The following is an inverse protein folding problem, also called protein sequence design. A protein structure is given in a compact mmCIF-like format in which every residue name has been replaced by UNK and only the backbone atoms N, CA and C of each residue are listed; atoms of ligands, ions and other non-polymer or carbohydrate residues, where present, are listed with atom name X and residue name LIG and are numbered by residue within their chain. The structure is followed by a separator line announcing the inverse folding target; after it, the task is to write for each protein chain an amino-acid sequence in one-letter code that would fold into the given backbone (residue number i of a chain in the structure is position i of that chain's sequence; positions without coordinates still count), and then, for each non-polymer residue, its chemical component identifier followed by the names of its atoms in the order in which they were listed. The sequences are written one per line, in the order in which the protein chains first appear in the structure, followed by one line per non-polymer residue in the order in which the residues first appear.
data_IF_760679012735
#
_entry.id   IF_760679012735
#
_cell.length_a   1.000
_cell.length_b   1.000
_cell.length_c   1.000
_cell.angle_alpha   90.00
_cell.angle_beta   90.00
_cell.angle_gamma   90.00
#
_symmetry.space_group_name_H-M   'P 1'
#
loop_
_entity.id
_entity.type
_entity.pdbx_description
1 polymer ?
#
# COMPACT_ATOMS: atom_id res chain seq x y z
N UNK A 1 -55.05 -4.37 -20.34
CA UNK A 1 -54.68 -4.43 -19.14
C UNK A 1 -53.36 -5.33 -18.10
N UNK A 2 -53.85 -6.99 -18.49
CA UNK A 2 -52.75 -7.62 -17.79
C UNK A 2 -51.20 -7.92 -18.40
N UNK A 3 -51.20 -7.72 -19.67
CA UNK A 3 -49.95 -7.52 -19.93
C UNK A 3 -48.63 -6.59 -19.90
N UNK A 4 -49.37 -5.06 -19.84
CA UNK A 4 -48.88 -4.18 -19.63
C UNK A 4 -48.26 -4.46 -17.49
N UNK A 5 -49.28 -4.99 -16.70
CA UNK A 5 -48.92 -4.95 -15.72
C UNK A 5 -47.68 -6.03 -15.35
N UNK A 6 -47.72 -6.89 -16.51
CA UNK A 6 -46.39 -8.12 -16.49
C UNK A 6 -45.43 -7.42 -16.80
N UNK A 7 -45.10 -6.86 -17.68
CA UNK A 7 -44.10 -6.36 -18.40
C UNK A 7 -43.52 -4.77 -17.29
N UNK A 8 -43.94 -4.60 -17.02
CA UNK A 8 -44.11 -4.03 -15.59
C UNK A 8 -42.98 -4.26 -14.61
N UNK A 9 -43.84 -5.28 -13.95
CA UNK A 9 -43.20 -6.29 -13.01
C UNK A 9 -42.13 -6.95 -13.49
N UNK A 10 -41.91 -7.00 -14.82
CA UNK A 10 -40.39 -8.16 -14.89
C UNK A 10 -39.38 -6.69 -15.24
N UNK A 11 -39.66 -5.74 -15.73
CA UNK A 11 -38.98 -4.01 -15.61
C UNK A 11 -38.45 -4.24 -13.97
N UNK A 12 -39.61 -3.69 -13.70
CA UNK A 12 -39.03 -3.67 -11.54
C UNK A 12 -38.13 -4.83 -11.16
N UNK A 13 -37.99 -6.24 -11.51
CA UNK A 13 -37.52 -7.26 -11.05
C UNK A 13 -35.90 -6.72 -11.38
N UNK A 14 -36.17 -6.89 -12.58
CA UNK A 14 -34.84 -6.45 -13.50
C UNK A 14 -33.67 -5.50 -12.76
N UNK A 15 -34.79 -4.18 -12.56
CA UNK A 15 -33.93 -2.94 -11.92
C UNK A 15 -33.71 -3.15 -10.43
N UNK A 16 -34.39 -4.29 -10.10
CA UNK A 16 -34.05 -4.99 -8.51
C UNK A 16 -32.62 -5.77 -8.33
N UNK A 17 -32.62 -6.34 -9.33
CA UNK A 17 -31.43 -7.61 -9.18
C UNK A 17 -30.14 -6.59 -9.78
N UNK A 18 -30.31 -5.90 -11.19
CA UNK A 18 -29.24 -4.83 -11.52
C UNK A 18 -28.61 -3.94 -9.85
N UNK A 19 -29.40 -3.24 -8.95
CA UNK A 19 -29.46 -2.46 -7.87
C UNK A 19 -28.38 -3.47 -6.98
N UNK A 20 -29.33 -5.02 -6.67
CA UNK A 20 -28.17 -5.88 -5.75
C UNK A 20 -26.58 -6.03 -6.45
N UNK A 21 -26.84 -6.27 -7.71
CA UNK A 21 -25.76 -6.44 -8.43
C UNK A 21 -24.72 -5.28 -8.12
N UNK A 22 -24.88 -4.37 -8.10
CA UNK A 22 -23.83 -3.07 -7.98
C UNK A 22 -23.76 -2.85 -6.66
N UNK A 23 -24.85 -3.44 -5.75
CA UNK A 23 -24.14 -3.21 -4.28
C UNK A 23 -23.07 -4.35 -3.78
N UNK A 24 -22.93 -5.48 -4.77
CA UNK A 24 -22.30 -6.24 -4.16
C UNK A 24 -20.58 -5.74 -5.05
N UNK A 25 -20.63 -4.91 -5.66
CA UNK A 25 -19.62 -4.15 -6.76
C UNK A 25 -19.02 -2.62 -5.62
N UNK A 26 -18.76 -3.14 -4.05
CA UNK A 26 -18.31 -2.18 -3.50
C UNK A 26 -17.01 -2.92 -3.46
N UNK A 27 -16.03 -2.26 -4.53
CA UNK A 27 -14.29 -2.22 -4.32
C UNK A 27 -14.21 -1.75 -2.75
N UNK A 28 -14.24 -2.50 -2.38
CA UNK A 28 -13.53 -2.33 -0.83
C UNK A 28 -12.37 -1.59 -0.74
N UNK A 29 -12.02 -0.50 -0.99
CA UNK A 29 -10.31 0.42 -0.92
C UNK A 29 -9.96 -0.33 0.29
N UNK A 30 -9.62 -1.60 0.19
CA UNK A 30 -8.50 -2.16 1.55
C UNK A 30 -7.72 -0.99 1.65
N UNK A 31 -7.80 -0.61 2.58
CA UNK A 31 -6.35 0.38 2.91
C UNK A 31 -5.91 -0.77 3.58
N UNK A 32 -4.46 -1.33 2.54
CA UNK A 32 -3.71 -1.62 3.13
C UNK A 32 -3.12 -1.40 4.21
N UNK A 33 -3.35 -2.35 5.39
CA UNK A 33 -2.61 -2.27 7.25
C UNK A 33 -1.22 -1.90 7.21
N UNK A 34 -1.22 -0.99 8.48
CA UNK A 34 0.32 -0.97 9.03
C UNK A 34 1.45 -1.63 8.52
N UNK A 35 0.84 -3.24 8.87
CA UNK A 35 1.82 -3.91 8.66
C UNK A 35 2.06 -4.80 7.69
N UNK A 36 1.11 -4.65 6.72
CA UNK A 36 1.27 -4.84 4.81
C UNK A 36 2.03 -4.18 4.51
N UNK A 37 1.93 -2.61 5.04
CA UNK A 37 3.05 -1.06 4.38
C UNK A 37 4.83 -2.00 4.65
N UNK A 38 4.48 -2.00 6.21
CA UNK A 38 5.95 -2.71 6.33
C UNK A 38 6.83 -4.32 5.56
N UNK A 39 5.39 -4.77 5.50
CA UNK A 39 6.16 -6.05 4.94
C UNK A 39 6.62 -5.94 3.38
N UNK A 40 5.93 -5.21 2.82
CA UNK A 40 6.11 -4.64 1.52
C UNK A 40 7.27 -3.79 1.49
N UNK A 41 7.54 -3.22 2.24
CA UNK A 41 9.08 -2.48 2.18
C UNK A 41 10.09 -3.14 2.89
N UNK A 42 9.96 -4.29 3.41
CA UNK A 42 10.78 -5.37 3.69
C UNK A 42 11.13 -6.18 2.16
N UNK A 43 10.03 -6.34 1.59
CA UNK A 43 10.33 -6.94 0.54
C UNK A 43 10.91 -6.37 -0.54
N UNK A 44 10.61 -4.67 -0.70
CA UNK A 44 11.66 -3.96 -1.15
C UNK A 44 13.01 -4.05 -0.46
N UNK A 45 13.04 -4.03 0.45
CA UNK A 45 14.56 -3.83 0.64
C UNK A 45 15.45 -5.12 0.69
N UNK A 46 15.02 -6.23 0.66
CA UNK A 46 15.61 -7.39 0.24
C UNK A 46 15.97 -7.46 -1.37
N UNK A 47 15.18 -6.66 -2.23
CA UNK A 47 15.31 -6.56 -4.00
C UNK A 47 16.49 -5.82 -3.84
N UNK A 48 16.83 -5.03 -3.51
CA UNK A 48 18.00 -3.72 -3.00
C UNK A 48 19.27 -4.90 -3.60
N UNK A 49 20.02 -3.86 -4.35
CA UNK A 49 21.96 -4.99 -4.54
C UNK A 49 22.65 -4.37 -3.60
N UNK A 50 23.46 -4.76 -3.01
CA UNK A 50 24.87 -5.04 -2.51
C UNK A 50 25.04 -5.32 -1.33
N UNK A 51 25.68 -5.20 -0.23
CA UNK A 51 25.45 -5.01 1.18
C UNK A 51 24.47 -4.23 1.58
N UNK A 52 23.35 -4.49 2.13
CA UNK A 52 22.51 -3.48 3.00
C UNK A 52 22.98 -2.59 3.89
N UNK A 53 22.53 -1.12 3.75
CA UNK A 53 23.30 -0.37 4.20
C UNK A 53 23.15 -0.47 5.53
N UNK A 54 24.02 0.15 6.39
CA UNK A 54 23.81 0.09 8.12
C UNK A 54 22.24 1.35 8.40
N UNK A 55 21.64 1.94 7.65
CA UNK A 55 20.59 2.62 7.89
C UNK A 55 19.37 1.97 8.20
N UNK A 56 19.09 0.77 7.44
CA UNK A 56 18.34 -0.23 7.21
C UNK A 56 18.67 -1.39 8.27
N UNK A 57 19.29 -1.31 9.01
CA UNK A 57 19.40 -2.19 10.04
C UNK A 57 18.42 -2.15 10.79
N UNK A 58 17.79 -1.14 11.28
CA UNK A 58 16.18 -1.07 11.97
C UNK A 58 14.61 -1.56 11.51
N UNK A 59 15.22 -1.84 10.17
CA UNK A 59 13.86 -2.61 9.37
C UNK A 59 13.72 -3.91 9.86
N UNK A 60 12.88 -3.80 10.88
CA UNK A 60 12.93 -5.09 11.15
C UNK A 60 11.72 -5.16 11.69
N UNK A 61 10.60 -6.65 10.99
CA UNK A 61 9.22 -6.50 11.89
C UNK A 61 9.24 -6.88 13.09
N UNK A 62 8.05 -6.12 13.80
CA UNK A 62 7.72 -7.01 15.13
C UNK A 62 7.08 -8.11 15.24
N UNK A 63 7.21 -8.38 16.81
CA UNK A 63 6.21 -10.28 16.73
C UNK A 63 5.05 -9.89 16.26
N UNK A 64 4.15 -10.69 16.14
CA UNK A 64 2.87 -10.76 15.24
C UNK A 64 1.82 -10.37 16.06
N UNK A 65 2.01 -9.57 17.64
CA UNK A 65 1.36 -9.15 18.68
C UNK A 65 1.66 -8.12 18.87
N UNK A 66 2.70 -7.12 18.07
CA UNK A 66 3.26 -5.89 18.48
C UNK A 66 1.96 -5.19 18.10
N UNK A 67 2.41 -3.75 18.46
CA UNK A 67 1.50 -2.49 17.90
C UNK A 67 1.55 -2.64 16.80
N UNK A 68 0.76 -2.08 15.41
CA UNK A 68 1.06 -2.18 13.92
C UNK A 68 1.60 -1.20 13.82
N UNK A 69 2.11 -0.12 14.67
CA UNK A 69 2.75 1.35 14.75
C UNK A 69 4.22 1.01 14.78
N UNK A 70 4.70 -0.22 15.52
CA UNK A 70 6.11 -0.47 15.51
C UNK A 70 7.04 0.45 14.73
N UNK A 71 6.89 0.22 12.89
CA UNK A 71 8.22 0.89 11.80
C UNK A 71 8.58 1.99 12.45
N UNK A 72 7.05 2.61 12.21
CA UNK A 72 7.14 4.36 12.09
C UNK A 72 7.67 4.79 13.35
N UNK A 73 7.89 4.18 14.91
CA UNK A 73 9.06 4.91 15.54
C UNK A 73 9.98 4.38 15.82
N UNK A 74 10.41 3.17 14.83
CA UNK A 74 11.87 2.41 15.15
C UNK A 74 12.86 2.58 13.59
N UNK A 75 11.79 2.70 12.59
CA UNK A 75 12.36 2.14 11.40
C UNK A 75 13.46 3.80 11.12
N UNK A 76 14.86 3.59 10.81
CA UNK A 76 15.64 4.67 10.41
C UNK A 76 14.58 5.11 8.58
N UNK A 77 14.20 6.71 8.69
CA UNK A 77 13.41 7.49 7.72
C UNK A 77 12.60 7.24 7.42
N UNK A 78 11.06 6.60 8.18
CA UNK A 78 9.89 6.57 8.46
C UNK A 78 9.24 7.50 9.07
N UNK A 79 8.28 8.12 8.48
CA UNK A 79 7.34 8.66 9.40
C UNK A 79 5.84 7.94 8.76
N UNK A 80 5.03 8.12 10.16
CA UNK A 80 4.09 7.73 10.11
C UNK A 80 2.48 9.10 10.03
N UNK A 81 1.62 8.65 9.72
CA UNK A 81 0.06 9.38 9.93
C UNK A 81 -0.40 8.74 11.75
N UNK A 82 -1.31 9.49 12.43
CA UNK A 82 -2.06 8.89 13.26
C UNK A 82 -2.64 7.21 13.25
N UNK A 83 -2.80 6.88 11.83
CA UNK A 83 -3.53 5.72 12.00
C UNK A 83 -2.27 4.53 11.63
N UNK A 84 -1.22 5.24 12.06
CA UNK A 84 0.19 4.48 11.58
C UNK A 84 0.50 3.81 10.32
N UNK A 85 0.07 4.90 9.20
CA UNK A 85 0.47 4.75 7.97
C UNK A 85 1.37 5.14 7.73
N UNK A 86 2.33 4.69 6.91
CA UNK A 86 3.28 5.31 6.38
C UNK A 86 3.10 6.86 5.58
N UNK A 87 3.47 7.66 5.82
CA UNK A 87 3.04 9.36 4.78
C UNK A 87 4.92 9.79 4.67
N UNK A 88 5.98 9.65 5.12
CA UNK A 88 6.77 10.09 4.55
C UNK A 88 8.02 8.60 4.59
N UNK A 89 8.63 8.44 3.56
CA UNK A 89 9.95 8.32 3.76
C UNK A 89 11.35 8.92 3.18
N UNK A 90 12.50 8.88 4.19
CA UNK A 90 13.08 9.91 3.91
C UNK A 90 14.71 8.92 3.53
N UNK A 91 15.44 8.50 3.06
CA UNK A 91 16.80 7.37 2.62
C UNK A 91 17.34 8.42 2.19
N UNK A 92 17.76 9.69 2.39
CA UNK A 92 18.69 10.29 1.41
C UNK A 92 19.77 10.39 1.43
N UNK A 93 21.12 9.98 0.78
CA UNK A 93 22.10 9.46 1.16
C UNK A 93 22.68 8.48 2.04
N UNK A 94 22.11 6.96 1.84
CA UNK A 94 22.41 6.17 2.88
C UNK A 94 22.96 5.09 1.63
N UNK A 95 23.35 5.09 0.72
CA UNK A 95 24.49 4.60 0.10
C UNK A 95 23.27 3.07 -0.57
N UNK A 96 22.22 3.79 -0.87
CA UNK A 96 21.25 2.34 -1.72
C UNK A 96 21.52 2.39 -3.12
N UNK A 97 21.89 1.13 -2.91
CA UNK A 97 22.34 0.63 -4.53
C UNK A 97 20.98 -0.70 -5.53
N UNK A 98 20.32 -0.17 -6.41
CA UNK A 98 19.32 -1.31 -6.94
C UNK A 98 18.65 -0.52 -7.47
N UNK A 99 17.17 -1.33 -7.89
CA UNK A 99 16.35 -0.29 -8.76
C UNK A 99 14.90 0.22 -7.71
N UNK A 100 14.13 0.27 -8.43
CA UNK A 100 12.51 0.58 -8.08
C UNK A 100 11.16 -0.44 -8.24
N UNK A 101 11.93 -1.21 -8.71
CA UNK A 101 10.75 -2.57 -9.51
C UNK A 101 10.07 -3.07 -8.64
N UNK A 102 10.69 -2.92 -7.43
CA UNK A 102 9.68 -4.07 -5.90
C UNK A 102 9.27 -3.22 -5.49
N UNK A 103 9.51 -1.46 -5.75
CA UNK A 103 9.19 -0.54 -4.68
C UNK A 103 7.20 -0.54 -4.42
N UNK A 104 6.79 -0.34 -3.15
CA UNK A 104 5.47 -0.91 -2.95
C UNK A 104 4.40 0.20 -2.80
N UNK A 105 4.57 1.05 -4.39
CA UNK A 105 3.52 2.38 -4.40
C UNK A 105 2.23 1.90 -4.20
N UNK A 106 1.52 0.77 -4.54
CA UNK A 106 0.44 0.60 -4.15
C UNK A 106 0.29 0.14 -2.67
N UNK A 107 0.94 -0.42 -2.28
CA UNK A 107 0.48 -0.40 -0.89
C UNK A 107 0.66 0.71 0.29
N UNK A 108 1.57 1.75 -0.22
CA UNK A 108 1.75 3.09 0.08
C UNK A 108 1.03 4.37 -0.06
N UNK A 109 -0.37 3.90 0.07
CA UNK A 109 -1.50 4.62 -0.38
C UNK A 109 -1.77 6.36 0.06
N UNK A 110 -1.15 6.30 1.94
CA UNK A 110 -0.76 7.65 2.12
C UNK A 110 0.35 8.49 2.14
N UNK A 111 1.14 7.63 0.90
CA UNK A 111 2.83 8.58 0.85
C UNK A 111 2.53 9.74 0.65
N UNK A 112 2.98 10.72 0.91
CA UNK A 112 3.25 12.35 0.98
C UNK A 112 4.46 12.81 -0.02
N UNK A 113 5.72 12.02 0.66
CA UNK A 113 6.93 12.39 0.46
C UNK A 113 8.11 11.21 0.48
N UNK A 114 8.58 11.06 -0.49
CA UNK A 114 9.45 10.21 -0.66
C UNK A 114 10.89 10.92 -1.32
N UNK A 115 11.81 10.66 -0.26
CA UNK A 115 13.13 11.57 -1.23
C UNK A 115 14.10 10.19 -0.42
N UNK A 116 14.85 9.58 -1.71
CA UNK A 116 15.70 9.07 -2.18
C UNK A 116 16.97 9.13 -2.91
N UNK A 117 17.38 10.97 -2.94
CA UNK A 117 18.50 11.42 -3.55
C UNK A 117 19.43 10.84 -2.55
N UNK A 118 20.11 11.63 -3.44
CA UNK A 118 22.25 10.67 -3.27
C UNK A 118 21.97 9.25 -3.26
N UNK A 119 21.33 8.42 -3.67
CA UNK A 119 21.86 7.16 -3.75
C UNK A 119 22.41 6.31 -5.27
N UNK A 120 22.73 5.03 -5.43
CA UNK A 120 23.07 4.80 -6.47
C UNK A 120 21.79 3.64 -7.07
N UNK A 121 20.63 4.48 -6.90
CA UNK A 121 19.38 4.06 -7.64
C UNK A 121 19.04 3.89 -9.44
N UNK A 122 18.91 2.69 -9.80
CA UNK A 122 18.50 2.97 -11.18
C UNK A 122 17.87 2.33 -12.13
N UNK A 123 17.36 2.56 -13.27
CA UNK A 123 15.97 1.60 -13.94
C UNK A 123 15.08 2.89 -13.80
N UNK A 124 13.62 2.22 -14.17
CA UNK A 124 12.48 3.43 -14.72
C UNK A 124 12.07 3.02 -13.36
N UNK A 125 11.01 4.50 -12.85
CA UNK A 125 9.87 4.58 -11.77
C UNK A 125 8.73 3.83 -12.57
N UNK A 126 8.55 2.36 -11.23
CA UNK A 126 7.14 1.73 -11.23
C UNK A 126 5.82 2.55 -11.78
N UNK A 127 5.17 1.91 -12.51
CA UNK A 127 4.13 2.66 -12.42
C UNK A 127 3.26 2.48 -10.90
#
# INVERSE_FOLDING_TARGET
MASYHLKLLVYFLVLIVFVLFSSLHHVNSSSTSPREEAHALLNWKDSLHGETPAALSSWVLPPIHANSSHHCRKWFGISCNKAGKVVEINLTNTGLVGTLNSFPFSNLSNLNRLDLSINQLSGPIPP
#
